data_IF_951806053804
#
_entry.id   IF_951806053804
#
_cell.length_a   1.000
_cell.length_b   1.000
_cell.length_c   1.000
_cell.angle_alpha   90.00
_cell.angle_beta   90.00
_cell.angle_gamma   90.00
#
_symmetry.space_group_name_H-M   'P 1'
#
loop_
_entity.id
_entity.type
_entity.pdbx_description
1 polymer ?
#
# COMPACT_ATOMS: atom_id res chain seq x y z
N UNK A 1 -11.93 9.78 2.78
CA UNK A 1 -12.80 9.27 2.29
C UNK A 1 -13.87 9.90 1.28
N UNK A 2 -14.38 9.77 0.18
CA UNK A 2 -15.12 10.38 -0.99
C UNK A 2 -16.60 9.61 -0.90
N UNK A 3 -17.56 10.52 -1.12
CA UNK A 3 -18.72 9.87 -0.90
C UNK A 3 -18.82 8.39 -1.53
N UNK A 4 -19.38 7.28 -1.15
CA UNK A 4 -19.35 5.83 -1.63
C UNK A 4 -18.45 5.29 -1.61
N UNK A 5 -17.33 6.00 -1.13
CA UNK A 5 -16.14 5.14 -1.09
C UNK A 5 -16.20 3.81 0.01
N UNK A 6 -15.78 2.44 -0.53
CA UNK A 6 -16.11 1.46 0.88
C UNK A 6 -14.75 0.66 1.11
N UNK A 7 -14.52 0.71 1.82
CA UNK A 7 -13.37 -0.67 2.50
C UNK A 7 -13.86 -1.82 2.69
N UNK A 8 -13.95 -2.89 2.14
CA UNK A 8 -14.13 -4.31 2.42
C UNK A 8 -12.89 -4.68 2.84
N UNK A 9 -13.00 -4.81 4.65
CA UNK A 9 -11.91 -5.07 5.24
C UNK A 9 -12.06 -4.25 6.71
N UNK A 10 -11.06 -4.90 7.58
CA UNK A 10 -10.71 -4.45 9.01
C UNK A 10 -9.71 -2.79 8.55
N UNK A 11 -10.38 -1.53 9.41
CA UNK A 11 -9.64 -0.63 9.25
C UNK A 11 -8.49 -0.66 10.67
N UNK A 12 -6.86 -0.26 10.37
CA UNK A 12 -6.54 0.49 11.34
C UNK A 12 -5.80 1.97 10.82
N UNK A 13 -6.13 2.56 11.48
CA UNK A 13 -5.06 4.03 11.55
C UNK A 13 -4.51 4.46 12.47
N UNK A 14 -3.33 5.04 12.69
CA UNK A 14 -2.59 5.79 13.75
C UNK A 14 -3.02 7.51 13.38
N UNK A 15 -4.19 8.06 12.39
CA UNK A 15 -4.25 9.40 12.26
C UNK A 15 -6.19 9.03 11.74
N UNK A 16 -7.03 10.59 12.05
CA UNK A 16 -8.19 10.14 11.94
C UNK A 16 -8.38 10.10 10.57
N UNK A 17 -9.56 9.31 10.76
CA UNK A 17 -10.32 8.61 9.03
C UNK A 17 -11.53 9.15 8.79
N UNK A 18 -11.60 10.15 7.39
CA UNK A 18 -12.65 11.17 7.63
C UNK A 18 -13.29 10.60 6.65
N UNK A 19 -14.47 10.79 6.06
CA UNK A 19 -15.47 11.12 4.97
C UNK A 19 -15.53 12.79 4.53
N UNK A 20 -14.69 12.87 3.80
CA UNK A 20 -15.21 14.79 3.73
C UNK A 20 -16.16 15.50 3.18
N UNK A 21 -16.95 13.98 2.27
CA UNK A 21 -18.41 13.94 1.30
C UNK A 21 -18.97 13.07 1.16
N UNK A 22 -20.04 13.44 1.60
CA UNK A 22 -21.10 12.04 1.87
C UNK A 22 -20.55 11.22 2.72
N UNK A 23 -20.98 9.65 2.73
CA UNK A 23 -20.49 8.31 3.64
C UNK A 23 -19.01 7.80 3.05
N UNK A 24 -18.61 7.51 3.89
CA UNK A 24 -18.09 6.30 3.44
C UNK A 24 -18.14 4.95 4.63
N UNK A 25 -17.62 4.21 3.76
CA UNK A 25 -18.36 2.82 4.35
C UNK A 25 -17.01 2.16 4.36
N UNK A 26 -17.05 0.95 5.96
CA UNK A 26 -16.54 0.16 6.45
C UNK A 26 -17.43 -0.89 6.64
N UNK A 27 -16.56 -2.34 5.92
CA UNK A 27 -17.63 -3.97 6.09
C UNK A 27 -17.22 -4.40 7.18
N UNK A 28 -16.70 -3.94 8.13
CA UNK A 28 -15.93 -4.51 9.17
C UNK A 28 -15.68 -3.82 10.22
N UNK A 29 -14.78 -4.06 11.09
CA UNK A 29 -14.39 -3.32 12.27
C UNK A 29 -13.11 -2.07 12.22
N UNK A 30 -13.22 -0.73 12.53
CA UNK A 30 -12.29 0.25 12.96
C UNK A 30 -11.89 0.50 13.93
N UNK A 31 -9.73 0.49 14.18
CA UNK A 31 -9.64 0.97 15.10
C UNK A 31 -9.16 2.49 14.58
N UNK A 32 -9.01 3.51 15.43
CA UNK A 32 -8.21 4.87 15.39
C UNK A 32 -7.13 5.01 16.70
N UNK A 33 -5.96 4.76 16.22
CA UNK A 33 -4.95 5.45 17.37
C UNK A 33 -5.13 6.76 17.63
N UNK A 34 -4.15 7.23 19.00
CA UNK A 34 -3.89 7.96 19.70
C UNK A 34 -5.11 8.96 20.22
N UNK A 35 -4.95 9.38 21.12
CA UNK A 35 -5.98 10.70 21.55
C UNK A 35 -5.57 11.95 21.08
N UNK A 36 -6.83 12.71 20.74
CA UNK A 36 -7.24 13.57 19.88
C UNK A 36 -7.47 13.03 18.13
N UNK A 37 -7.49 12.09 17.64
CA UNK A 37 -8.12 11.50 16.33
C UNK A 37 -9.82 10.75 16.14
N UNK A 38 -9.91 11.18 14.96
CA UNK A 38 -11.53 11.25 15.26
C UNK A 38 -11.66 10.04 14.00
N UNK A 39 -13.43 9.74 13.72
CA UNK A 39 -13.77 8.98 13.22
C UNK A 39 -14.84 10.18 12.53
N UNK A 40 -15.17 10.51 10.87
CA UNK A 40 -16.02 11.44 10.96
C UNK A 40 -16.71 10.75 9.68
N UNK A 41 -17.85 11.03 9.97
CA UNK A 41 -18.56 10.75 8.22
C UNK A 41 -19.21 9.45 7.56
N UNK A 42 -19.05 8.37 8.98
CA UNK A 42 -18.57 6.92 8.43
C UNK A 42 -19.80 5.92 8.75
N UNK A 43 -20.63 5.39 8.02
CA UNK A 43 -20.79 3.96 8.06
C UNK A 43 -19.99 2.57 8.75
N UNK A 44 -19.94 2.18 9.54
CA UNK A 44 -18.85 0.79 9.86
C UNK A 44 -20.22 -0.07 10.23
N UNK A 45 -19.75 -1.14 9.66
CA UNK A 45 -20.83 -2.37 9.50
C UNK A 45 -21.08 -3.22 10.92
N UNK A 46 -19.43 -2.75 11.54
CA UNK A 46 -19.00 -4.36 12.86
C UNK A 46 -19.19 -2.95 13.90
N UNK A 47 -17.45 -2.86 14.53
CA UNK A 47 -17.35 -2.49 15.89
C UNK A 47 -16.38 -0.97 15.20
N UNK A 48 -16.25 0.18 16.56
CA UNK A 48 -15.29 1.04 15.85
C UNK A 48 -14.78 1.39 16.94
N UNK A 49 -13.25 1.38 17.55
CA UNK A 49 -12.64 1.75 19.12
C UNK A 49 -11.96 3.00 18.33
N UNK A 50 -11.89 4.57 19.06
CA UNK A 50 -11.29 5.27 18.67
C UNK A 50 -11.35 6.77 19.99
N UNK A 51 -10.81 7.55 19.62
CA UNK A 51 -10.52 8.76 20.66
C UNK A 51 -12.19 9.48 20.64
N UNK A 52 -12.39 10.47 19.11
CA UNK A 52 -13.32 11.05 19.14
C UNK A 52 -14.76 10.40 18.33
N UNK A 53 -16.02 10.41 18.00
CA UNK A 53 -16.90 9.83 16.83
C UNK A 53 -16.95 11.29 16.55
N UNK A 54 -17.87 11.20 15.19
CA UNK A 54 -18.36 12.61 14.72
C UNK A 54 -19.38 12.56 13.62
N UNK A 55 -20.44 12.65 13.60
CA UNK A 55 -21.43 12.08 12.64
C UNK A 55 -21.48 10.41 11.69
N UNK A 56 -21.23 9.84 12.58
CA UNK A 56 -20.61 8.21 12.10
C UNK A 56 -22.18 7.28 12.53
N UNK A 57 -22.57 6.36 11.50
CA UNK A 57 -23.23 5.05 12.58
C UNK A 57 -22.51 3.40 12.21
N UNK A 58 -22.38 2.98 13.50
CA UNK A 58 -22.09 2.12 13.69
C UNK A 58 -22.79 0.91 13.63
N UNK A 59 -22.62 0.15 13.45
CA UNK A 59 -23.64 -1.32 13.25
C UNK A 59 -23.43 -1.98 14.86
N UNK A 60 -22.07 -2.30 15.12
CA UNK A 60 -22.28 -2.63 16.47
C UNK A 60 -22.02 -2.14 17.63
N UNK A 61 -20.70 -2.02 18.24
CA UNK A 61 -19.89 -1.67 19.61
C UNK A 61 -19.38 -0.04 19.24
N UNK A 62 -19.72 1.12 19.36
CA UNK A 62 -18.68 2.22 19.36
C UNK A 62 -17.93 2.54 20.62
N UNK A 63 -16.50 2.32 20.62
CA UNK A 63 -15.78 2.53 21.96
C UNK A 63 -14.92 3.38 22.35
N UNK A 64 -15.02 4.35 22.41
CA UNK A 64 -14.40 5.46 22.66
C UNK A 64 -13.62 5.81 23.98
N UNK A 65 -12.16 6.52 23.41
CA UNK A 65 -11.28 6.81 24.74
C UNK A 65 -12.12 7.90 25.54
N UNK A 66 -11.94 8.06 26.92
CA UNK A 66 -12.04 8.89 27.99
C UNK A 66 -11.19 10.42 27.44
N UNK A 67 -12.08 11.52 27.73
CA UNK A 67 -11.16 12.96 26.94
C UNK A 67 -11.80 13.13 25.73
N UNK A 68 -12.35 12.05 25.08
CA UNK A 68 -12.91 12.03 23.44
C UNK A 68 -14.55 12.38 23.46
N UNK A 69 -14.90 12.76 22.68
CA UNK A 69 -16.26 13.03 22.65
C UNK A 69 -17.27 12.05 21.10
N UNK A 70 -18.37 11.58 21.82
CA UNK A 70 -19.29 11.45 20.73
C UNK A 70 -20.27 11.85 20.21
N UNK A 71 -20.29 12.48 18.82
CA UNK A 71 -21.35 13.76 18.68
C UNK A 71 -21.98 13.15 17.06
N UNK A 72 -23.19 13.23 17.84
CA UNK A 72 -24.18 12.90 16.18
C UNK A 72 -23.46 11.42 15.86
N UNK A 73 -22.84 10.53 16.75
CA UNK A 73 -22.97 8.82 16.26
C UNK A 73 -23.75 7.85 16.89
N UNK A 74 -24.21 7.03 16.32
CA UNK A 74 -25.22 5.97 16.40
C UNK A 74 -24.22 4.59 16.69
N UNK A 75 -24.67 3.59 17.15
CA UNK A 75 -24.34 2.17 18.14
C UNK A 75 -25.36 1.33 17.88
N UNK A 76 -25.41 0.53 16.82
CA UNK A 76 -26.23 -0.56 16.76
C UNK A 76 -26.50 -1.37 17.94
N UNK A 77 -25.22 -1.72 18.95
CA UNK A 77 -25.61 -2.26 20.12
C UNK A 77 -25.35 -1.18 21.01
N UNK A 78 -24.09 -1.21 21.07
CA UNK A 78 -24.09 -0.61 22.76
C UNK A 78 -22.69 0.90 22.80
N UNK A 79 -22.78 2.28 22.73
CA UNK A 79 -21.33 2.72 23.26
C UNK A 79 -20.86 2.27 24.28
N UNK A 80 -19.08 2.44 24.48
CA UNK A 80 -19.09 2.48 25.71
C UNK A 80 -17.54 3.11 25.70
N UNK A 81 -16.92 3.41 26.86
CA UNK A 81 -15.69 4.41 27.65
C UNK A 81 -14.51 3.35 27.48
N UNK A 82 -13.31 3.38 26.94
CA UNK A 82 -11.86 3.14 27.62
C UNK A 82 -11.30 3.95 28.23
N UNK A 83 -10.65 3.97 29.59
CA UNK A 83 -9.80 4.72 30.71
C UNK A 83 -8.55 4.96 29.40
N UNK A 84 -8.09 4.51 28.95
CA UNK A 84 -6.67 4.24 27.91
C UNK A 84 -6.76 4.26 26.80
N UNK A 85 -5.43 5.25 26.26
CA UNK A 85 -5.10 5.64 24.94
C UNK A 85 -5.40 4.20 24.12
N UNK A 86 -5.28 4.30 22.27
CA UNK A 86 -5.06 3.39 21.77
C UNK A 86 -3.82 3.88 21.25
N UNK A 87 -2.79 2.70 21.36
CA UNK A 87 -1.16 2.55 21.10
C UNK A 87 -1.41 3.25 19.95
N UNK A 88 -0.07 4.00 19.22
CA UNK A 88 -0.16 3.81 17.55
C UNK A 88 0.51 2.40 17.35
N UNK A 89 0.20 1.96 16.00
CA UNK A 89 1.45 0.80 15.63
C UNK A 89 2.47 1.51 14.70
N UNK A 90 3.08 0.48 14.53
CA UNK A 90 4.64 1.05 13.70
C UNK A 90 4.47 0.55 12.10
N UNK A 91 4.77 0.76 11.32
CA UNK A 91 4.44 0.46 10.07
C UNK A 91 5.11 -1.27 9.80
N UNK A 92 4.66 -2.21 9.02
CA UNK A 92 4.84 -3.08 9.16
C UNK A 92 6.06 -3.29 8.68
N UNK A 93 6.57 -2.75 7.82
CA UNK A 93 7.71 -2.79 6.91
C UNK A 93 9.30 -1.84 7.15
N UNK A 94 10.26 -2.37 7.66
CA UNK A 94 11.02 -1.63 8.39
C UNK A 94 12.06 -0.95 7.60
N UNK A 95 12.57 0.19 8.23
CA UNK A 95 13.21 0.85 7.01
C UNK A 95 15.06 0.22 6.83
N UNK A 96 15.27 -0.98 7.46
CA UNK A 96 16.39 -2.32 7.06
C UNK A 96 16.01 -3.07 6.31
N UNK A 97 14.66 -3.46 5.65
CA UNK A 97 14.15 -4.33 5.09
C UNK A 97 14.01 -3.49 3.38
N UNK A 98 13.59 -1.98 3.82
CA UNK A 98 13.76 -1.19 2.41
C UNK A 98 15.22 -1.05 2.11
N UNK A 99 15.94 -1.12 2.85
CA UNK A 99 17.64 -1.00 2.69
C UNK A 99 18.08 -2.15 1.94
N UNK A 100 17.22 -3.15 2.80
CA UNK A 100 17.82 -4.90 1.83
C UNK A 100 17.71 -4.75 0.67
N UNK A 101 16.10 -4.90 -0.07
CA UNK A 101 15.68 -4.85 -1.24
C UNK A 101 16.37 -3.58 -2.27
N UNK A 102 17.00 -2.62 -1.68
CA UNK A 102 17.56 -1.49 -2.36
C UNK A 102 18.90 -2.17 -2.67
N UNK A 103 19.94 -2.89 -1.92
CA UNK A 103 20.78 -3.65 -2.30
C UNK A 103 21.16 -4.87 -3.16
N UNK A 104 19.83 -5.38 -3.21
CA UNK A 104 19.20 -6.53 -3.67
C UNK A 104 19.24 -6.06 -5.36
N UNK A 105 18.75 -5.16 -5.64
CA UNK A 105 18.51 -4.10 -7.20
C UNK A 105 19.38 -3.85 -7.46
N UNK A 106 20.14 -3.01 -6.44
CA UNK A 106 21.88 -2.61 -6.99
C UNK A 106 22.34 -4.22 -7.56
N UNK A 107 22.40 -5.20 -6.60
CA UNK A 107 23.35 -6.42 -6.69
C UNK A 107 23.24 -7.13 -8.12
N UNK A 108 22.00 -7.15 -9.05
CA UNK A 108 21.33 -7.19 -10.04
C UNK A 108 21.87 -6.11 -11.27
N UNK A 109 22.35 -5.06 -10.64
CA UNK A 109 23.17 -4.38 -12.19
C UNK A 109 22.67 -2.99 -12.10
N UNK A 110 22.63 -1.89 -12.21
CA UNK A 110 22.49 -0.48 -12.25
C UNK A 110 22.28 -0.19 -13.81
N UNK A 111 21.29 0.28 -13.78
CA UNK A 111 20.89 1.15 -15.44
C UNK A 111 21.22 2.81 -14.87
N UNK A 112 21.70 3.33 -15.70
CA UNK A 112 22.15 4.79 -15.20
C UNK A 112 21.28 5.95 -16.49
N UNK A 113 20.72 5.67 -17.21
CA UNK A 113 19.18 6.66 -17.67
C UNK A 113 17.92 5.87 -17.73
N UNK A 114 17.00 6.73 -18.23
CA UNK A 114 16.09 6.15 -18.06
C UNK A 114 15.10 4.89 -18.40
N UNK A 115 14.60 4.40 -17.92
CA UNK A 115 14.03 2.86 -18.77
C UNK A 115 12.56 3.63 -19.39
N UNK A 116 12.34 2.97 -20.41
CA UNK A 116 10.97 3.46 -20.95
C UNK A 116 10.51 2.10 -22.14
N UNK A 117 9.58 1.59 -21.95
CA UNK A 117 8.72 0.56 -22.13
C UNK A 117 7.58 0.97 -22.71
N UNK A 118 7.17 0.54 -23.98
CA UNK A 118 5.78 1.21 -24.51
C UNK A 118 5.77 -0.31 -25.97
N UNK A 119 4.42 -0.93 -26.03
CA UNK A 119 3.10 -1.62 -26.76
C UNK A 119 4.34 -2.95 -26.84
N UNK A 120 5.07 -3.18 -25.62
CA UNK A 120 6.29 -4.87 -25.84
C UNK A 120 6.14 -5.39 -24.39
N UNK A 121 6.09 -6.55 -24.52
CA UNK A 121 6.72 -7.72 -23.54
C UNK A 121 8.02 -7.78 -23.24
N UNK A 122 8.01 -7.14 -21.36
CA UNK A 122 9.87 -7.19 -20.95
C UNK A 122 9.85 -7.47 -19.45
N UNK A 123 10.86 -8.20 -19.52
CA UNK A 123 11.69 -8.77 -18.63
C UNK A 123 12.72 -7.74 -17.39
N UNK A 124 12.36 -7.43 -16.42
CA UNK A 124 13.03 -6.98 -15.91
C UNK A 124 13.30 -7.10 -14.20
N UNK A 125 14.41 -7.24 -13.98
CA UNK A 125 14.40 -7.58 -12.46
C UNK A 125 15.52 -8.61 -12.24
N UNK A 126 16.27 -8.84 -11.38
CA UNK A 126 16.75 -7.67 -9.88
C UNK A 126 17.16 -6.67 -10.71
N UNK A 127 17.16 -5.45 -10.32
CA UNK A 127 17.90 -3.95 -11.19
C UNK A 127 17.75 -2.72 -10.23
N UNK A 128 18.64 -1.71 -10.08
CA UNK A 128 18.50 -0.66 -10.05
C UNK A 128 18.38 0.34 -11.05
N UNK A 129 17.45 1.58 -10.93
CA UNK A 129 17.46 2.71 -11.77
C UNK A 129 17.85 3.51 -11.01
N UNK A 130 18.78 4.48 -12.10
CA UNK A 130 19.21 5.59 -11.52
C UNK A 130 20.42 5.48 -10.33
N UNK A 131 21.10 6.91 -9.80
CA UNK A 131 21.73 6.86 -8.56
C UNK A 131 21.20 7.75 -7.57
N UNK A 132 21.29 7.98 -5.93
CA UNK A 132 20.51 9.11 -5.09
C UNK A 132 21.59 10.74 -6.06
N UNK A 133 22.53 10.37 -6.56
CA UNK A 133 22.94 11.55 -7.27
C UNK A 133 22.50 12.21 -8.78
N UNK A 134 22.02 11.14 -9.19
CA UNK A 134 21.71 10.75 -10.60
C UNK A 134 20.23 10.41 -10.93
N UNK A 135 19.00 10.52 -10.52
CA UNK A 135 17.93 10.07 -10.11
C UNK A 135 17.48 9.72 -12.06
N UNK A 136 16.88 8.61 -11.74
CA UNK A 136 16.32 8.16 -12.94
C UNK A 136 15.07 6.99 -12.84
N UNK A 137 14.32 7.64 -13.70
CA UNK A 137 12.43 6.85 -14.10
C UNK A 137 11.86 5.93 -14.83
N UNK A 138 11.27 4.76 -14.53
CA UNK A 138 10.69 3.98 -15.07
C UNK A 138 9.62 4.50 -15.69
N UNK A 139 9.41 4.29 -16.91
CA UNK A 139 8.26 4.08 -17.69
C UNK A 139 7.81 2.74 -18.69
N UNK A 140 6.06 3.01 -17.91
CA UNK A 140 6.00 1.64 -18.83
C UNK A 140 4.39 2.25 -19.10
N UNK A 141 4.24 1.62 -20.73
CA UNK A 141 3.24 2.71 -20.83
C UNK A 141 2.61 1.87 -22.95
N UNK A 142 1.71 2.26 -23.27
CA UNK A 142 0.75 1.58 -24.29
C UNK A 142 0.56 -0.02 -24.49
N UNK A 143 -0.12 -0.16 -23.61
CA UNK A 143 -0.36 -1.72 -23.75
C UNK A 143 0.78 -2.57 -23.23
N UNK A 144 1.94 -2.18 -23.00
CA UNK A 144 3.07 -2.25 -22.66
C UNK A 144 2.74 -3.99 -21.22
N UNK A 145 3.38 -5.22 -21.33
CA UNK A 145 3.37 -6.22 -20.33
C UNK A 145 5.16 -5.85 -19.84
N UNK A 146 4.95 -5.48 -18.67
CA UNK A 146 6.27 -5.73 -17.86
C UNK A 146 5.68 -7.12 -16.91
N UNK A 147 7.04 -7.57 -17.47
CA UNK A 147 7.49 -9.47 -16.31
C UNK A 147 8.78 -9.06 -15.32
N UNK A 148 8.03 -9.03 -14.13
CA UNK A 148 9.29 -8.88 -12.94
C UNK A 148 10.10 -9.94 -12.87
N UNK A 149 11.10 -9.87 -13.00
CA UNK A 149 11.86 -11.41 -12.48
C UNK A 149 12.75 -11.17 -11.23
N UNK A 150 12.65 -10.02 -10.64
CA UNK A 150 13.54 -9.73 -9.29
C UNK A 150 12.62 -8.39 -8.62
N UNK A 151 13.57 -8.36 -7.71
CA UNK A 151 13.64 -6.60 -6.77
C UNK A 151 13.68 -5.58 -8.11
N UNK A 152 12.71 -4.63 -8.08
CA UNK A 152 13.11 -3.14 -9.50
C UNK A 152 13.43 -2.40 -8.30
N UNK A 153 14.14 -1.62 -8.21
CA UNK A 153 14.43 -0.13 -7.32
C UNK A 153 14.67 1.11 -8.12
N UNK A 154 13.95 1.78 -8.39
CA UNK A 154 13.84 3.15 -8.73
C UNK A 154 14.21 3.86 -8.00
N UNK A 155 15.11 5.34 -8.65
CA UNK A 155 15.90 6.78 -7.51
C UNK A 155 14.87 7.31 -7.80
N UNK A 156 14.42 7.13 -9.18
CA UNK A 156 13.32 8.31 -9.43
C UNK A 156 11.80 8.51 -9.35
N UNK A 157 11.29 8.45 -10.44
CA UNK A 157 9.40 8.11 -10.49
C UNK A 157 9.33 7.01 -11.44
N UNK A 158 8.36 6.36 -10.91
CA UNK A 158 7.63 4.96 -11.35
C UNK A 158 6.12 5.54 -12.43
N UNK A 159 6.38 5.38 -12.99
CA UNK A 159 5.09 5.81 -14.18
C UNK A 159 4.63 4.43 -15.12
N UNK A 160 3.32 4.36 -14.77
CA UNK A 160 2.34 3.10 -15.42
C UNK A 160 1.13 3.33 -16.18
N UNK A 161 1.19 4.29 -17.34
CA UNK A 161 0.39 4.52 -17.94
C UNK A 161 -0.47 3.57 -19.03
N UNK A 162 -1.26 4.07 -19.62
CA UNK A 162 -2.08 3.54 -20.76
C UNK A 162 -2.27 2.30 -20.97
N UNK A 163 -3.09 1.74 -20.27
CA UNK A 163 -3.53 0.21 -20.27
C UNK A 163 -2.58 -1.08 -19.74
N UNK A 164 -1.31 -0.87 -19.53
CA UNK A 164 -0.21 -1.72 -18.98
C UNK A 164 -0.91 -2.58 -18.33
N UNK A 165 0.38 -3.86 -18.37
CA UNK A 165 -0.07 -4.86 -17.22
C UNK A 165 1.20 -5.05 -16.27
N UNK A 166 1.22 -4.75 -15.04
CA UNK A 166 2.69 -5.27 -14.54
C UNK A 166 2.23 -6.38 -13.58
N UNK A 167 3.37 -7.73 -13.76
CA UNK A 167 2.91 -9.00 -13.67
C UNK A 167 4.58 -9.50 -12.99
N UNK A 168 4.37 -10.03 -11.47
CA UNK A 168 5.37 -11.36 -11.61
C UNK A 168 5.54 -12.22 -12.41
N UNK A 169 7.20 -12.22 -12.90
CA UNK A 169 7.08 -13.32 -13.99
C UNK A 169 6.95 -15.29 -12.73
N UNK A 170 6.21 -15.87 -13.68
CA UNK A 170 5.80 -16.73 -12.76
C UNK A 170 7.01 -18.10 -12.83
N UNK A 171 7.83 -17.96 -13.66
CA UNK A 171 9.38 -19.21 -13.73
C UNK A 171 10.09 -18.68 -12.61
N UNK A 172 10.20 -16.95 -11.99
CA UNK A 172 11.09 -16.42 -11.18
C UNK A 172 10.44 -16.46 -9.84
N UNK A 173 9.10 -16.34 -9.76
CA UNK A 173 8.42 -15.76 -8.42
C UNK A 173 7.80 -17.17 -8.04
N UNK A 174 7.15 -18.28 -8.85
CA UNK A 174 6.27 -19.06 -8.47
C UNK A 174 5.15 -18.73 -7.40
N UNK A 175 5.07 -19.17 -6.07
CA UNK A 175 4.41 -18.74 -4.73
C UNK A 175 4.76 -17.79 -4.07
N UNK A 176 5.89 -17.25 -4.56
CA UNK A 176 6.46 -15.91 -3.70
C UNK A 176 6.03 -14.71 -4.27
N UNK A 177 6.34 -13.62 -3.34
CA UNK A 177 5.81 -12.21 -3.66
C UNK A 177 6.84 -11.24 -4.08
N UNK A 178 6.41 -10.32 -5.02
CA UNK A 178 7.49 -9.30 -5.39
C UNK A 178 7.32 -8.08 -5.30
N UNK A 179 8.80 -7.50 -5.25
CA UNK A 179 8.36 -5.81 -4.63
C UNK A 179 9.06 -4.91 -5.89
N UNK A 180 8.31 -4.19 -6.20
CA UNK A 180 9.08 -2.79 -6.94
C UNK A 180 8.52 -1.47 -6.26
N UNK A 181 10.17 -1.08 -5.95
CA UNK A 181 9.73 0.05 -5.08
C UNK A 181 10.68 1.40 -5.65
N UNK A 182 10.27 2.60 -5.27
CA UNK A 182 10.61 3.88 -5.99
C UNK A 182 10.84 5.26 -4.45
N UNK A 183 12.13 5.58 -4.79
CA UNK A 183 12.59 7.03 -3.94
C UNK A 183 11.35 7.84 -4.88
N UNK A 184 11.17 8.15 -5.47
CA UNK A 184 9.95 9.15 -6.37
C UNK A 184 8.67 8.79 -5.57
N UNK A 185 8.03 9.19 -6.78
CA UNK A 185 6.54 9.19 -6.81
C UNK A 185 6.50 7.79 -7.66
N UNK A 186 5.13 7.37 -7.49
CA UNK A 186 4.38 5.88 -8.12
C UNK A 186 3.16 6.04 -8.60
N UNK A 187 3.08 6.36 -10.51
CA UNK A 187 2.12 6.73 -10.63
C UNK A 187 1.30 5.59 -11.32
N UNK A 188 0.32 5.21 -10.85
CA UNK A 188 -0.51 4.21 -11.87
C UNK A 188 -1.67 4.80 -12.32
N UNK A 189 -1.78 4.62 -13.42
CA UNK A 189 -2.89 5.32 -14.32
C UNK A 189 -4.06 4.02 -14.59
N UNK A 190 -4.98 4.91 -15.59
CA UNK A 190 -6.36 4.14 -15.42
C UNK A 190 -6.09 3.00 -16.13
N UNK A 191 -6.73 1.78 -15.34
CA UNK A 191 -6.99 0.22 -16.37
C UNK A 191 -5.63 -0.49 -16.23
N UNK A 192 -4.80 -0.21 -15.27
CA UNK A 192 -3.20 -0.73 -14.98
C UNK A 192 -3.90 -1.87 -14.32
N UNK A 193 -2.90 -3.46 -14.75
CA UNK A 193 -3.79 -4.20 -13.97
C UNK A 193 -1.74 -4.51 -13.07
N UNK A 194 -1.98 -4.41 -12.20
CA UNK A 194 -0.95 -5.23 -11.08
C UNK A 194 -0.98 -6.89 -10.61
N UNK A 195 -0.35 -7.39 -10.23
CA UNK A 195 -0.75 -8.89 -9.67
C UNK A 195 0.79 -9.59 -9.93
N UNK A 196 0.33 -11.08 -8.98
CA UNK A 196 1.28 -11.84 -8.58
C UNK A 196 1.47 -12.78 -9.80
N UNK A 197 2.35 -13.94 -9.80
CA UNK A 197 2.89 -14.98 -10.63
C UNK A 197 1.56 -15.25 -11.08
N UNK A 198 0.77 -15.43 -10.61
CA UNK A 198 -0.59 -16.28 -10.99
C UNK A 198 -0.71 -17.22 -9.81
N UNK A 199 0.37 -17.86 -9.14
CA UNK A 199 0.14 -18.99 -7.88
C UNK A 199 -0.36 -18.14 -7.38
N UNK A 200 -1.45 -18.78 -6.14
CA UNK A 200 -2.00 -18.74 -4.49
C UNK A 200 -0.86 -18.13 -3.38
N UNK A 201 -1.08 -16.82 -3.02
CA UNK A 201 -0.31 -16.55 -2.35
C UNK A 201 0.83 -15.75 -2.57
N UNK A 202 1.02 -15.38 -4.27
CA UNK A 202 1.66 -14.69 -5.04
C UNK A 202 1.45 -13.06 -4.92
N UNK A 203 1.76 -11.98 -4.08
CA UNK A 203 1.38 -10.62 -4.61
C UNK A 203 2.41 -9.61 -4.80
N UNK A 204 1.98 -8.87 -5.90
CA UNK A 204 3.07 -7.76 -6.28
C UNK A 204 2.86 -6.63 -5.19
N UNK A 205 4.39 -5.67 -4.70
CA UNK A 205 4.37 -4.76 -3.57
C UNK A 205 4.28 -3.75 -4.74
N UNK A 206 3.71 -2.64 -4.77
CA UNK A 206 4.41 -1.46 -4.72
C UNK A 206 4.47 -0.32 -3.84
N UNK A 207 5.93 -0.03 -3.55
CA UNK A 207 6.41 1.15 -2.68
C UNK A 207 7.27 2.19 -2.57
N UNK A 208 6.58 2.89 -2.22
CA UNK A 208 7.11 4.66 -2.41
C UNK A 208 7.76 4.95 -1.10
N UNK A 209 9.00 5.82 -0.85
CA UNK A 209 9.85 6.14 0.07
C UNK A 209 9.62 7.41 0.33
N UNK A 210 8.32 7.79 -1.26
CA UNK A 210 8.75 9.52 -1.29
C UNK A 210 7.55 10.32 -0.03
N UNK A 211 8.19 11.53 0.54
CA UNK A 211 6.96 11.86 2.00
C UNK A 211 6.01 13.33 1.53
N UNK A 212 5.52 13.18 -0.18
CA UNK A 212 4.49 14.08 -0.34
C UNK A 212 3.76 13.64 -0.06
N UNK A 213 2.63 14.37 0.56
CA UNK A 213 0.76 14.26 1.28
C UNK A 213 0.58 15.33 0.25
N UNK A 214 0.56 15.88 -0.58
CA UNK A 214 0.00 16.70 -1.58
C UNK A 214 -1.20 15.97 -2.55
N UNK A 215 -2.34 16.36 -2.42
CA UNK A 215 -3.23 15.34 -2.78
C UNK A 215 -3.55 15.59 -4.66
N UNK A 216 -2.56 16.34 -4.75
CA UNK A 216 -2.58 16.88 -6.15
C UNK A 216 -0.97 15.89 -6.82
N UNK A 217 0.01 15.70 -6.14
CA UNK A 217 1.19 15.04 -6.12
C UNK A 217 1.58 13.87 -5.21
N UNK A 218 0.95 12.89 -4.76
CA UNK A 218 1.12 12.01 -3.69
C UNK A 218 2.14 11.40 -4.35
N UNK A 219 2.55 10.52 -3.12
CA UNK A 219 3.68 9.77 -3.52
C UNK A 219 3.08 8.49 -4.03
N UNK A 220 1.73 8.35 -4.20
CA UNK A 220 1.57 6.71 -4.80
C UNK A 220 0.14 7.27 -5.55
N UNK A 221 -0.34 7.73 -6.40
CA UNK A 221 -1.65 8.00 -7.70
C UNK A 221 -2.09 6.80 -8.36
N UNK A 222 -3.06 6.58 -8.13
CA UNK A 222 -3.81 5.12 -8.42
C UNK A 222 -5.29 5.34 -9.10
N UNK A 223 -4.83 5.85 -10.76
CA UNK A 223 -5.89 5.87 -11.70
C UNK A 223 -7.21 4.57 -11.05
N UNK A 224 -8.33 5.53 -12.23
CA UNK A 224 -9.46 4.38 -11.79
C UNK A 224 -9.09 3.01 -12.51
N UNK A 225 -10.26 1.88 -11.95
CA UNK A 225 -9.99 0.83 -12.46
C UNK A 225 -8.99 -0.46 -12.43
N UNK A 226 -7.69 0.60 -11.51
CA UNK A 226 -6.98 -0.18 -11.13
C UNK A 226 -6.59 -1.30 -10.82
N UNK A 227 -5.95 -2.66 -10.60
CA UNK A 227 -6.46 -3.69 -10.03
C UNK A 227 -5.37 -4.45 -9.64
N UNK A 228 -4.91 -5.07 -8.66
CA UNK A 228 -4.43 -6.15 -7.94
C UNK A 228 -3.18 -5.77 -7.28
N UNK A 229 -2.96 -4.81 -6.84
CA UNK A 229 -1.69 -4.99 -5.91
C UNK A 229 -1.64 -4.82 -4.73
N UNK A 230 -0.65 -4.39 -3.59
CA UNK A 230 -0.42 -3.94 -2.52
C UNK A 230 0.50 -2.52 -2.87
N UNK A 231 -0.16 -1.38 -2.00
CA UNK A 231 0.86 -0.73 -2.28
C UNK A 231 1.10 -0.05 -0.74
N UNK A 232 1.99 0.46 -0.71
CA UNK A 232 2.78 0.85 0.44
C UNK A 232 3.53 2.33 0.32
N UNK A 233 3.16 3.17 1.34
CA UNK A 233 3.92 4.80 1.24
C UNK A 233 4.71 4.70 3.01
N UNK A 234 6.42 4.97 2.86
CA UNK A 234 6.65 5.32 4.43
C UNK A 234 6.26 6.26 4.89
N UNK A 235 6.05 7.44 4.10
CA UNK A 235 5.43 9.01 4.74
C UNK A 235 5.17 9.39 4.02
N UNK A 236 4.60 9.07 2.81
CA UNK A 236 3.68 9.68 1.92
C UNK A 236 2.37 9.39 1.64
N UNK A 237 1.49 10.66 1.57
CA UNK A 237 0.00 9.98 0.86
C UNK A 237 -0.20 9.25 -0.21
N UNK A 238 -0.99 8.10 0.15
CA UNK A 238 -1.63 7.36 -1.24
C UNK A 238 -2.75 7.74 -1.47
N UNK A 239 -2.85 7.93 -2.87
CA UNK A 239 -4.65 8.67 -2.91
C UNK A 239 -4.77 7.79 -4.88
N UNK A 240 -6.24 7.33 -4.12
CA UNK A 240 -6.97 6.31 -4.82
C UNK A 240 -8.14 6.84 -5.67
N UNK A 241 -8.08 6.95 -7.16
CA UNK A 241 -9.51 6.76 -7.66
C UNK A 241 -10.38 5.93 -7.67
N UNK A 242 -11.21 6.13 -8.59
CA UNK A 242 -12.99 5.52 -8.48
C UNK A 242 -12.62 3.93 -8.94
N UNK A 243 -13.34 3.42 -8.38
CA UNK A 243 -12.78 1.63 -8.68
C UNK A 243 -11.98 0.80 -8.50
N UNK A 244 -11.05 1.23 -7.50
CA UNK A 244 -9.62 0.55 -7.30
C UNK A 244 -9.43 -0.30 -6.29
N UNK A 245 -9.30 -1.36 -7.18
CA UNK A 245 -9.14 -2.92 -6.50
C UNK A 245 -7.51 -2.93 -5.59
N UNK A 246 -7.58 -2.17 -4.53
CA UNK A 246 -5.98 -2.72 -4.03
C UNK A 246 -6.81 -4.13 -2.92
N UNK A 247 -5.47 -4.82 -2.85
CA UNK A 247 -5.65 -5.78 -2.06
C UNK A 247 -5.05 -6.41 -0.81
N UNK A 248 -4.15 -4.35 -0.34
CA UNK A 248 -3.46 -4.13 0.40
C UNK A 248 -3.08 -2.44 0.51
N UNK A 249 -3.71 -1.52 1.48
CA UNK A 249 -2.76 -0.32 1.21
C UNK A 249 -1.99 -0.09 2.91
N UNK A 250 -0.39 -0.08 2.86
CA UNK A 250 -0.55 1.26 4.37
C UNK A 250 -0.18 2.32 3.31
N UNK A 251 -0.01 3.44 4.87
CA UNK A 251 0.19 4.74 3.97
C UNK A 251 0.53 5.62 5.42
N UNK A 252 1.02 6.46 5.35
CA UNK A 252 1.17 7.33 6.31
C UNK A 252 -0.27 8.90 6.64
N UNK A 253 -0.59 8.81 5.37
CA UNK A 253 -1.79 8.94 4.68
C UNK A 253 -2.57 8.64 3.56
N UNK A 254 -4.02 7.99 3.56
CA UNK A 254 -4.59 7.57 2.59
C UNK A 254 -6.13 8.68 2.14
N UNK A 255 -5.99 9.00 0.97
CA UNK A 255 -7.20 9.34 0.27
C UNK A 255 -8.15 8.87 -0.58
N UNK A 256 -8.96 8.28 -0.45
CA UNK A 256 -10.04 7.32 -1.36
C UNK A 256 -11.38 8.17 -1.99
N UNK A 257 -11.53 8.65 -3.01
CA UNK A 257 -12.09 9.16 -4.05
C UNK A 257 -13.83 8.35 -3.92
N UNK A 258 -14.58 9.18 -4.42
CA UNK A 258 -16.08 8.98 -4.65
C UNK A 258 -15.95 7.49 -5.26
N UNK A 259 -16.90 6.62 -4.91
CA UNK A 259 -17.17 5.10 -5.45
C UNK A 259 -15.94 4.71 -5.55
N UNK A 260 -14.65 4.83 -4.70
CA UNK A 260 -13.54 3.78 -4.83
C UNK A 260 -13.56 2.34 -3.78
N UNK A 261 -13.67 1.43 -4.14
CA UNK A 261 -13.31 -0.22 -3.60
C UNK A 261 -12.65 -0.45 -2.99
N UNK A 262 -12.11 -0.54 -1.74
CA UNK A 262 -10.52 -1.07 -1.15
C UNK A 262 -11.22 -2.40 -1.08
N UNK A 263 -10.55 -3.55 -1.84
CA UNK A 263 -10.51 -5.32 -1.43
C UNK A 263 -9.83 -5.92 -1.00
N UNK A 264 -9.95 -5.68 0.72
CA UNK A 264 -8.83 -6.34 1.55
C UNK A 264 -9.03 -8.15 1.19
N UNK A 265 -7.89 -8.70 0.73
CA UNK A 265 -7.83 -10.35 0.79
C UNK A 265 -7.60 -10.88 1.63
N UNK A 266 -8.30 -11.72 2.59
CA UNK A 266 -8.24 -12.31 3.92
C UNK A 266 -6.87 -13.28 3.79
N UNK A 267 -5.47 -13.12 4.27
CA UNK A 267 -4.60 -14.23 3.76
C UNK A 267 -2.95 -12.98 4.09
N UNK A 268 -3.23 -12.23 3.57
CA UNK A 268 -1.95 -11.43 3.88
C UNK A 268 -1.02 -11.46 4.83
N UNK A 269 -1.43 -11.32 6.15
CA UNK A 269 -1.11 -11.41 7.46
C UNK A 269 -0.01 -12.68 7.67
N UNK A 270 0.27 -13.38 6.96
CA UNK A 270 1.18 -14.67 6.57
C UNK A 270 2.09 -14.83 5.51
N UNK A 271 2.18 -13.68 4.31
CA UNK A 271 2.54 -13.25 2.64
C UNK A 271 4.24 -12.74 3.36
N UNK A 272 4.86 -13.67 3.16
CA UNK A 272 6.56 -13.34 2.99
C UNK A 272 6.78 -12.93 1.98
N UNK A 273 7.04 -11.39 1.92
CA UNK A 273 7.85 -11.18 0.28
C UNK A 273 9.18 -11.32 0.36
N UNK A 274 9.02 -12.27 0.08
CA UNK A 274 10.45 -12.82 -0.52
C UNK A 274 11.46 -11.79 -0.92
N UNK A 275 12.66 -11.70 -0.94
CA UNK A 275 13.46 -11.64 -2.22
C UNK A 275 13.30 -12.61 -3.07
N UNK A 276 13.30 -12.42 -4.46
CA UNK A 276 13.05 -13.17 -5.22
C UNK A 276 14.19 -14.65 -5.38
N UNK A 277 14.13 -15.46 -6.27
CA UNK A 277 15.20 -16.65 -5.88
C UNK A 277 17.18 -15.63 -6.67
N UNK A 278 17.52 -15.08 -5.49
CA UNK A 278 18.58 -14.72 -5.72
C UNK A 278 19.55 -13.87 -4.33
N UNK A 279 19.38 -14.82 -3.32
CA UNK A 279 20.07 -14.40 -2.18
C UNK A 279 20.23 -15.45 -1.35
N UNK A 280 21.13 -16.48 -1.77
CA UNK A 280 21.08 -17.72 -0.94
C UNK A 280 22.50 -17.55 -0.25
N UNK A 281 22.45 -17.09 1.18
CA UNK A 281 23.68 -17.14 1.90
C UNK A 281 24.13 -18.64 2.71
N UNK A 282 25.32 -18.91 1.27
CA UNK A 282 25.94 -20.17 1.94
C UNK A 282 26.81 -19.84 2.98
N UNK A 283 26.77 -20.44 4.26
CA UNK A 283 27.72 -20.57 5.01
C UNK A 283 28.82 -21.29 4.42
N UNK A 284 29.91 -20.42 3.76
CA UNK A 284 31.18 -21.62 3.98
C UNK A 284 32.34 -22.43 4.44
N UNK A 285 32.06 -21.85 5.85
CA UNK A 285 32.55 -22.79 7.02
C UNK A 285 32.32 -21.77 8.26
N UNK A 286 32.25 -22.62 9.77
CA UNK A 286 32.39 -22.34 10.69
C UNK A 286 33.57 -23.00 11.36
N UNK A 287 34.20 -21.65 12.54
CA UNK A 287 34.89 -22.45 13.24
C UNK A 287 34.91 -21.97 14.56
N UNK A 288 34.79 -22.94 15.54
CA UNK A 288 34.89 -22.31 16.90
C UNK A 288 36.47 -21.91 17.61
N UNK A 289 36.16 -20.82 17.80
CA UNK A 289 37.78 -20.54 18.75
C UNK A 289 37.26 -20.90 20.42
N UNK A 290 37.78 -21.50 20.74
CA UNK A 290 38.46 -22.09 22.22
C UNK A 290 38.99 -20.91 22.77
#
# INVERSE_FOLDING_TARGET
MGNNSRIKGNVYSNGSVIASSGTGYIDNSIIVARNGNKIQGLSVAEDATVHTCENSAITGILTYVSGGSVVNCTAGESIKTRPDEIEAKDLPITPAQITDWKSEAAAGGIITSNVYYSSTTQFLGPIQIGTPEAPKSLTVTNNAVLKVTGTIYVTGDIIFENNVIIELDRDSYGSFSGVILADGKITVDNNAILRGSGETGSYLLLLSTNSSVDPVSPAISVGNNATGAIFYATSGLIYLNNNVEAREITSYKLQINNNAEVQYESGLQDTMFSSGPGASWVVESWKEIE
#
